data_IF_974695314486
#
_entry.id   IF_974695314486
#
_cell.length_a   1.000
_cell.length_b   1.000
_cell.length_c   1.000
_cell.angle_alpha   90.00
_cell.angle_beta   90.00
_cell.angle_gamma   90.00
#
_symmetry.space_group_name_H-M   'P 1'
#
loop_
_entity.id
_entity.type
_entity.pdbx_description
1 polymer ?
#
# COMPACT_ATOMS: atom_id res chain seq x y z
N UNK A 1 -0.17 14.18 -12.79
CA UNK A 1 1.22 13.50 -11.77
C UNK A 1 1.14 15.06 -10.54
N UNK A 2 1.08 16.03 -11.42
CA UNK A 2 1.58 17.25 -10.48
C UNK A 2 0.28 17.81 -9.98
N UNK A 3 -0.96 16.92 -10.29
CA UNK A 3 -2.39 17.04 -9.31
C UNK A 3 -2.75 16.45 -8.61
N UNK A 4 -2.11 15.62 -8.24
CA UNK A 4 -2.26 14.56 -7.34
C UNK A 4 -1.13 14.25 -5.94
N UNK A 5 -1.26 14.43 -4.99
CA UNK A 5 -0.79 14.16 -3.73
C UNK A 5 -0.84 12.85 -3.57
N UNK A 6 -1.24 11.77 -3.50
CA UNK A 6 -1.17 10.33 -3.18
C UNK A 6 -1.58 9.16 -4.11
N UNK A 7 -1.10 8.20 -3.90
CA UNK A 7 -1.78 7.12 -5.14
C UNK A 7 -2.06 5.58 -4.23
N UNK A 8 -3.51 5.79 -4.25
CA UNK A 8 -4.10 4.77 -3.30
C UNK A 8 -4.23 3.48 -4.51
N UNK A 9 -4.26 2.32 -3.73
CA UNK A 9 -4.00 0.88 -4.74
C UNK A 9 -4.58 -0.06 -4.24
N UNK A 10 -6.26 -0.51 -4.52
CA UNK A 10 -6.71 -1.49 -3.93
C UNK A 10 -5.90 -2.77 -3.95
N UNK A 11 -6.67 -3.72 -3.58
CA UNK A 11 -6.51 -5.20 -4.27
C UNK A 11 -7.33 -5.66 -4.62
N UNK A 12 -7.01 -7.25 -5.31
CA UNK A 12 -7.75 -8.00 -5.89
C UNK A 12 -7.15 -9.14 -6.15
N UNK A 13 -7.64 -10.04 -7.11
CA UNK A 13 -7.88 -11.86 -7.16
C UNK A 13 -7.14 -12.00 -8.41
N UNK A 14 -5.98 -12.75 -8.30
CA UNK A 14 -5.46 -13.46 -9.87
C UNK A 14 -6.57 -13.56 -10.97
N UNK A 15 -6.98 -14.80 -10.28
CA UNK A 15 -8.18 -15.33 -10.76
C UNK A 15 -9.64 -14.09 -12.03
N UNK A 16 -9.16 -12.98 -11.48
CA UNK A 16 -9.77 -11.82 -12.09
C UNK A 16 -9.29 -10.86 -12.62
N UNK A 17 -7.93 -11.55 -13.57
CA UNK A 17 -6.95 -11.03 -13.85
C UNK A 17 -5.99 -9.30 -13.32
N UNK A 18 -5.95 -9.53 -11.88
CA UNK A 18 -5.88 -8.28 -11.37
C UNK A 18 -4.10 -8.18 -10.95
N UNK A 19 -3.45 -9.24 -11.16
CA UNK A 19 -1.81 -9.20 -11.62
C UNK A 19 -1.28 -8.61 -12.88
N UNK A 20 -2.09 -9.01 -14.11
CA UNK A 20 -1.99 -8.63 -15.38
C UNK A 20 -2.37 -7.15 -15.53
N UNK A 21 -3.36 -6.42 -14.89
CA UNK A 21 -3.10 -5.10 -15.02
C UNK A 21 -2.16 -4.28 -13.80
N UNK A 22 -2.11 -4.78 -12.73
CA UNK A 22 -1.04 -4.34 -11.89
C UNK A 22 0.01 -4.58 -12.10
N UNK A 23 0.73 -5.45 -12.98
CA UNK A 23 2.23 -5.19 -13.48
C UNK A 23 2.44 -4.45 -15.06
N UNK A 24 1.38 -4.50 -15.59
CA UNK A 24 1.25 -3.18 -16.37
C UNK A 24 2.16 -2.27 -16.17
N UNK A 25 3.19 -1.74 -17.60
CA UNK A 25 4.39 -1.09 -17.34
C UNK A 25 4.13 0.20 -16.87
N UNK A 26 3.35 0.89 -17.67
CA UNK A 26 2.88 2.32 -17.30
C UNK A 26 2.33 2.54 -15.87
N UNK A 27 1.47 1.30 -15.01
CA UNK A 27 1.44 1.60 -13.44
C UNK A 27 2.60 1.09 -12.76
N UNK A 28 3.26 0.72 -13.30
CA UNK A 28 4.79 0.52 -12.74
C UNK A 28 5.41 1.82 -12.52
N UNK A 29 5.73 2.28 -14.04
CA UNK A 29 6.10 3.85 -13.87
C UNK A 29 5.29 4.66 -13.06
N UNK A 30 4.11 4.82 -13.32
CA UNK A 30 3.39 5.65 -12.60
C UNK A 30 3.62 5.23 -10.49
N UNK A 31 4.17 4.25 -10.64
CA UNK A 31 4.08 4.09 -9.33
C UNK A 31 5.92 4.92 -8.75
N UNK A 32 6.31 4.89 -9.53
CA UNK A 32 7.79 5.51 -9.83
C UNK A 32 7.65 6.78 -9.81
N UNK A 33 7.11 7.43 -10.45
CA UNK A 33 7.22 9.20 -10.37
C UNK A 33 6.44 9.55 -9.34
N UNK A 34 5.29 9.10 -8.57
CA UNK A 34 4.70 9.61 -7.30
C UNK A 34 5.93 9.04 -6.04
N UNK A 35 6.69 8.03 -5.89
CA UNK A 35 7.80 8.01 -4.99
C UNK A 35 8.85 8.49 -5.59
N UNK A 36 9.36 9.16 -6.57
CA UNK A 36 10.21 9.47 -6.78
C UNK A 36 9.84 11.39 -6.35
N UNK A 37 8.53 11.59 -6.51
CA UNK A 37 8.50 13.51 -6.12
C UNK A 37 8.26 12.74 -4.72
N UNK A 38 8.25 12.03 -3.70
CA UNK A 38 8.20 12.25 -2.38
C UNK A 38 6.24 11.65 -1.76
N UNK A 39 5.66 11.89 -2.31
CA UNK A 39 4.23 11.32 -2.87
C UNK A 39 3.85 10.17 -2.46
N UNK A 40 2.51 9.75 -1.57
CA UNK A 40 2.44 8.74 -0.92
C UNK A 40 1.82 7.39 -1.44
N UNK A 41 2.09 6.69 -1.46
CA UNK A 41 1.78 5.33 -1.97
C UNK A 41 0.76 4.77 -1.24
N UNK A 42 -0.35 4.26 -0.82
CA UNK A 42 -0.90 3.77 -0.20
C UNK A 42 -1.63 2.33 -0.64
N UNK A 43 -1.30 1.27 -0.08
CA UNK A 43 -1.69 -0.03 -1.02
C UNK A 43 -2.66 -0.87 0.23
N UNK A 44 -3.39 -1.63 -0.28
CA UNK A 44 -4.02 -2.63 0.50
C UNK A 44 -4.05 -4.14 0.21
N UNK A 45 -3.50 -5.48 0.85
CA UNK A 45 -3.68 -6.12 0.48
C UNK A 45 -2.79 -6.90 -0.46
N UNK A 46 -3.27 -7.17 -1.68
CA UNK A 46 -2.57 -7.70 -3.23
C UNK A 46 -1.86 -5.99 -3.40
N UNK A 47 -2.41 -5.16 -3.17
CA UNK A 47 -1.97 -3.60 -3.77
C UNK A 47 -0.23 -3.77 -3.65
N UNK A 48 -0.14 -4.55 -2.47
CA UNK A 48 1.45 -4.01 -2.28
C UNK A 48 2.46 -5.08 -3.33
N UNK A 49 2.11 -5.57 -4.03
CA UNK A 49 2.77 -6.61 -4.73
C UNK A 49 3.10 -5.72 -6.40
N UNK A 50 2.22 -4.54 -7.45
CA UNK A 50 2.73 -3.50 -8.30
C UNK A 50 3.77 -2.79 -7.21
N UNK A 51 3.43 -2.32 -6.19
CA UNK A 51 4.58 -1.53 -5.78
C UNK A 51 5.98 -2.41 -5.31
N UNK A 52 6.23 -3.19 -4.80
CA UNK A 52 7.09 -4.31 -4.70
C UNK A 52 8.03 -4.37 -6.58
N UNK A 53 6.94 -4.73 -7.39
CA UNK A 53 7.13 -4.95 -8.88
C UNK A 53 8.23 -4.18 -9.47
N UNK A 54 7.66 -2.63 -8.83
CA UNK A 54 8.42 -1.29 -9.20
C UNK A 54 9.52 -1.17 -8.83
N UNK A 55 10.15 -1.88 -7.89
CA UNK A 55 11.13 -1.64 -7.75
C UNK A 55 10.90 -0.80 -6.13
N UNK A 56 10.29 -0.02 -5.93
CA UNK A 56 9.80 1.10 -5.10
C UNK A 56 10.16 0.79 -3.43
N UNK A 57 9.34 -0.95 -3.20
CA UNK A 57 9.19 -1.20 -2.29
C UNK A 57 10.59 -2.36 -1.38
N UNK A 58 11.77 -2.29 -2.59
CA UNK A 58 13.60 -2.57 -2.92
C UNK A 58 13.78 -2.24 -1.32
N UNK A 59 14.54 -3.16 -0.16
CA UNK A 59 14.46 -2.76 1.00
C UNK A 59 14.14 -2.11 2.24
N UNK A 60 12.34 -1.84 1.91
CA UNK A 60 11.91 -1.47 2.63
C UNK A 60 11.51 -1.85 3.38
N UNK A 61 10.65 -1.85 4.47
CA UNK A 61 9.38 -2.69 4.94
C UNK A 61 7.91 -2.43 4.34
N UNK A 62 7.34 -3.40 4.13
CA UNK A 62 6.24 -3.72 3.98
C UNK A 62 5.68 -4.99 4.03
N UNK A 63 4.03 -5.32 4.05
CA UNK A 63 3.22 -6.36 4.16
C UNK A 63 2.51 -6.38 3.08
N UNK A 64 1.83 -7.69 3.24
CA UNK A 64 0.31 -7.83 2.37
C UNK A 64 -0.85 -8.75 3.22
N UNK A 65 -1.31 -9.13 2.23
CA UNK A 65 -2.23 -10.49 2.74
C UNK A 65 -1.40 -11.71 2.85
N UNK A 66 -1.68 -12.05 4.86
CA UNK A 66 -1.25 -13.02 5.62
C UNK A 66 -1.88 -14.43 6.04
N UNK A 67 -3.09 -14.37 5.61
CA UNK A 67 -3.76 -15.26 5.67
C UNK A 67 -2.92 -16.84 4.99
N UNK A 68 -3.23 -18.11 4.72
CA UNK A 68 -3.02 -18.98 4.18
C UNK A 68 -1.69 -19.58 4.24
N UNK A 69 -1.32 -19.52 5.35
CA UNK A 69 -0.26 -19.61 6.28
C UNK A 69 0.97 -18.25 5.44
N UNK A 70 0.81 -17.27 5.44
CA UNK A 70 2.18 -16.65 5.12
C UNK A 70 2.32 -16.36 3.30
N UNK A 71 1.33 -17.35 2.51
CA UNK A 71 1.99 -17.70 1.21
C UNK A 71 2.30 -16.27 0.58
N UNK A 72 1.57 -15.75 0.84
CA UNK A 72 1.74 -14.17 0.04
C UNK A 72 2.89 -13.10 0.16
N UNK A 73 3.03 -12.91 1.91
CA UNK A 73 4.10 -12.38 2.61
C UNK A 73 5.46 -13.17 2.11
N UNK A 74 5.21 -14.42 1.71
CA UNK A 74 6.81 -14.96 1.17
C UNK A 74 7.01 -14.91 0.03
N UNK A 75 5.75 -14.36 -1.08
CA UNK A 75 6.27 -14.04 -2.51
C UNK A 75 6.54 -12.49 -2.60
N UNK A 76 6.01 -11.50 -1.99
CA UNK A 76 6.73 -10.33 -1.24
C UNK A 76 7.94 -10.26 -1.20
N UNK A 77 8.19 -11.04 0.00
CA UNK A 77 9.50 -11.19 0.23
C UNK A 77 10.54 -11.52 -0.72
N UNK A 78 10.33 -12.82 -1.50
CA UNK A 78 10.88 -13.05 -2.88
C UNK A 78 11.12 -11.67 -3.57
N UNK A 79 10.48 -10.37 -3.87
CA UNK A 79 10.48 -9.07 -4.46
C UNK A 79 11.58 -8.29 -3.72
N UNK A 80 12.20 -8.68 -2.86
CA UNK A 80 12.76 -7.70 -2.24
C UNK A 80 12.18 -7.14 -0.98
N UNK A 81 11.34 -7.27 -0.26
CA UNK A 81 10.53 -6.19 0.62
C UNK A 81 11.43 -7.09 2.09
N UNK A 82 10.91 -5.84 2.82
CA UNK A 82 11.52 -6.62 4.13
C UNK A 82 10.00 -6.58 4.85
N UNK A 83 9.51 -7.71 4.84
CA UNK A 83 8.16 -8.23 4.98
C UNK A 83 7.97 -7.82 7.06
N UNK A 84 7.46 -7.25 7.17
CA UNK A 84 6.55 -7.08 8.93
C UNK A 84 5.52 -7.78 8.56
N UNK A 85 5.14 -8.46 9.62
CA UNK A 85 3.78 -8.83 9.94
C UNK A 85 3.44 -8.26 11.01
N UNK A 86 2.69 -7.29 10.89
CA UNK A 86 1.53 -6.32 11.20
C UNK A 86 0.84 -6.14 10.43
N UNK A 87 -0.55 -5.23 11.10
CA UNK A 87 -2.11 -5.55 10.10
C UNK A 87 -1.51 -3.88 9.22
N UNK A 88 -0.97 -3.19 9.47
CA UNK A 88 -0.60 -1.74 8.96
C UNK A 88 0.88 -1.56 9.12
N UNK A 89 1.57 -1.64 7.96
CA UNK A 89 2.99 -1.12 7.67
C UNK A 89 3.40 0.27 7.21
N UNK A 90 4.04 1.23 8.14
CA UNK A 90 3.90 2.23 7.58
C UNK A 90 5.83 2.58 7.34
N UNK A 91 6.53 2.81 6.08
CA UNK A 91 7.85 3.03 5.87
C UNK A 91 8.01 4.01 5.00
N UNK A 92 8.13 5.82 5.49
CA UNK A 92 8.32 6.72 5.13
C UNK A 92 6.66 7.15 4.49
N UNK A 93 6.61 7.19 3.23
CA UNK A 93 5.77 7.90 2.33
C UNK A 93 5.23 6.54 1.53
N UNK A 94 5.19 5.89 2.37
CA UNK A 94 4.27 4.18 1.73
C UNK A 94 3.59 3.69 2.69
N UNK A 95 2.57 2.98 2.81
CA UNK A 95 1.66 2.57 3.11
C UNK A 95 1.53 0.93 2.83
N UNK A 96 1.51 -0.08 3.52
CA UNK A 96 1.03 -1.41 3.14
C UNK A 96 0.19 -2.04 3.98
N UNK A 97 -0.55 -3.20 3.26
CA UNK A 97 -1.99 -3.76 4.76
C UNK A 97 -2.27 -4.72 4.49
N UNK A 98 -2.59 -5.67 5.81
CA UNK A 98 -2.85 -6.84 5.31
C UNK A 98 -3.94 -7.53 4.64
N UNK A 99 -5.23 -6.69 4.37
CA UNK A 99 -6.51 -7.51 3.66
C UNK A 99 -7.57 -6.22 4.09
N UNK A 100 -9.08 -6.55 3.53
CA UNK A 100 -10.21 -5.74 3.62
C UNK A 100 -10.38 -5.13 4.82
N UNK A 101 -9.98 -5.80 5.40
CA UNK A 101 -10.50 -5.60 6.79
C UNK A 101 -9.10 -4.21 7.83
N UNK A 102 -8.20 -3.77 6.76
CA UNK A 102 -7.18 -2.82 7.05
C UNK A 102 -7.61 -1.54 7.16
N UNK A 103 -8.51 -1.84 5.82
CA UNK A 103 -8.51 -0.69 4.36
C UNK A 103 -9.03 1.02 5.47
N UNK A 104 -9.53 0.83 6.76
CA UNK A 104 -10.40 1.69 7.20
C UNK A 104 -8.79 2.29 7.87
N UNK A 105 -7.78 1.70 8.77
CA UNK A 105 -6.95 2.16 9.30
C UNK A 105 -5.61 2.68 8.44
N UNK A 106 -5.36 1.94 7.07
CA UNK A 106 -4.98 2.95 5.65
C UNK A 106 -5.55 3.98 5.25
N UNK A 107 -6.81 4.03 5.31
CA UNK A 107 -7.27 5.46 5.20
C UNK A 107 -6.78 6.79 6.15
N UNK A 108 -7.31 6.10 7.25
CA UNK A 108 -6.27 7.04 8.13
C UNK A 108 -5.25 7.99 8.74
N UNK A 109 -4.03 6.48 8.35
CA UNK A 109 -2.87 6.64 7.78
C UNK A 109 -2.64 7.60 6.67
N UNK A 110 -3.08 7.36 5.93
CA UNK A 110 -3.30 8.15 4.61
C UNK A 110 -3.53 9.57 4.91
N UNK A 111 -4.88 10.02 5.54
CA UNK A 111 -5.39 11.01 5.88
C UNK A 111 -4.63 11.84 7.25
N UNK A 112 -3.60 11.12 7.97
CA UNK A 112 -2.91 11.96 8.86
C UNK A 112 -1.43 12.52 7.87
N UNK A 113 -1.49 11.32 7.31
CA UNK A 113 -0.11 11.93 6.08
C UNK A 113 -0.28 13.29 5.29
N UNK A 114 -1.62 13.52 4.87
CA UNK A 114 -2.09 14.57 3.69
C UNK A 114 -2.81 15.62 4.41
N UNK A 115 -3.06 15.67 6.01
CA UNK A 115 -3.60 16.06 6.28
C UNK A 115 -2.32 16.80 7.98
N UNK A 116 -3.12 16.13 8.85
CA UNK A 116 -2.35 15.84 10.34
C UNK A 116 -3.00 15.11 11.32
N UNK A 117 -2.01 14.78 12.25
CA UNK A 117 -2.97 13.54 13.24
C UNK A 117 -3.68 14.02 13.95
N UNK A 118 -3.87 15.54 14.32
CA UNK A 118 -5.23 16.04 14.74
C UNK A 118 -6.36 16.04 14.33
N UNK A 119 -6.28 16.57 12.80
CA UNK A 119 -7.38 16.45 11.61
C UNK A 119 -7.74 15.00 11.44
N UNK A 120 -7.03 13.85 11.51
CA UNK A 120 -7.64 12.44 11.14
C UNK A 120 -7.76 12.36 12.75
N UNK A 121 -8.01 12.19 13.54
CA UNK A 121 -8.46 12.56 15.20
C UNK A 121 -9.99 12.67 14.95
N UNK A 122 -9.92 13.94 14.55
CA UNK A 122 -11.40 14.46 14.65
C UNK A 122 -12.48 13.96 13.84
N UNK A 123 -11.40 13.77 12.46
CA UNK A 123 -12.69 12.64 11.44
C UNK A 123 -13.27 11.28 11.95
N UNK A 124 -11.99 10.75 12.57
CA UNK A 124 -12.14 9.32 12.68
C UNK A 124 -13.50 9.03 13.72
N UNK A 125 -13.55 10.26 14.47
CA UNK A 125 -14.20 9.85 15.92
C UNK A 125 -15.63 10.61 15.34
N UNK A 126 -15.28 11.61 14.55
CA UNK A 126 -16.76 12.17 13.90
C UNK A 126 -17.30 10.86 12.80
N UNK A 127 -16.26 9.40 12.24
CA UNK A 127 -17.00 8.64 11.23
C UNK A 127 -17.77 6.95 12.42
N UNK A 128 -17.50 7.61 13.78
CA UNK A 128 -17.95 6.52 14.96
C UNK A 128 -16.29 5.71 15.15
N UNK A 129 -15.27 6.27 14.55
CA UNK A 129 -14.33 5.07 15.18
C UNK A 129 -13.49 5.32 16.45
#
# INVERSE_FOLDING_TARGET
>A
MKEYDALAIPGGFGEFGFYEEAYDERFLKLIKEFNAQGKIIAAVCSGAFPVAKSGVLQNRKGTTYHLKNGYWQNKLKELGVNVVNEPVVVDGNIITSYCPETAPKVAFELLKMLTSEKEMEVIKKAMGF
#
